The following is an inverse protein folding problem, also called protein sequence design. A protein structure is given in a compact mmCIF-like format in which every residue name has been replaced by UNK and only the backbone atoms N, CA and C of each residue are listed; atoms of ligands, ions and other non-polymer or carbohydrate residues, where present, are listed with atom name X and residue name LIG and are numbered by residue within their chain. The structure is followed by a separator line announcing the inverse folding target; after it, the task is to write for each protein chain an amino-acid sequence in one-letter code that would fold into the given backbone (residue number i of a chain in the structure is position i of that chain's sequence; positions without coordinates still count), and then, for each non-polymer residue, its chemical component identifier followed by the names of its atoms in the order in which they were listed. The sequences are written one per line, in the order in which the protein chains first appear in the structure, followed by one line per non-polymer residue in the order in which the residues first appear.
data_IF_408258673053
#
_entry.id   IF_408258673053
#
_cell.length_a   1.000
_cell.length_b   1.000
_cell.length_c   1.000
_cell.angle_alpha   90.00
_cell.angle_beta   90.00
_cell.angle_gamma   90.00
#
_symmetry.space_group_name_H-M   'P 1'
#
loop_
_entity.id
_entity.type
_entity.pdbx_description
1 polymer ?
#
# COMPACT_ATOMS: atom_id res chain seq x y z
N UNK A 1 3.87 28.35 -10.75
CA UNK A 1 4.10 27.28 -10.23
C UNK A 1 3.17 26.73 -9.29
N UNK A 2 2.88 25.71 -9.47
CA UNK A 2 1.87 24.68 -8.90
C UNK A 2 2.17 24.74 -7.55
N UNK A 3 0.82 25.00 -6.39
CA UNK A 3 1.05 24.94 -5.24
C UNK A 3 1.75 23.23 -4.93
N UNK A 4 2.48 23.28 -3.55
CA UNK A 4 3.01 22.52 -2.78
C UNK A 4 2.00 21.38 -2.80
N UNK A 5 1.90 20.31 -2.62
CA UNK A 5 0.81 19.18 -2.13
C UNK A 5 1.72 18.07 -1.26
N UNK A 6 0.58 18.03 -0.14
CA UNK A 6 1.18 16.81 0.88
C UNK A 6 0.82 15.49 0.20
N UNK A 7 1.87 14.49 -0.29
CA UNK A 7 1.65 13.58 -1.12
C UNK A 7 2.11 12.13 -0.56
N UNK A 8 0.97 11.49 -0.58
CA UNK A 8 1.47 9.70 -0.14
C UNK A 8 1.92 9.07 -1.03
N UNK A 9 2.95 8.13 -1.00
CA UNK A 9 3.03 7.12 -1.33
C UNK A 9 3.40 5.90 -0.93
N UNK A 10 1.98 4.83 -0.94
CA UNK A 10 1.96 3.54 -0.25
C UNK A 10 2.43 2.60 -1.03
N UNK A 11 2.99 1.57 -0.57
CA UNK A 11 3.33 0.24 -0.85
C UNK A 11 3.19 -0.83 0.05
N UNK A 12 3.80 -2.00 0.32
CA UNK A 12 3.81 -3.11 1.29
C UNK A 12 5.36 -2.98 1.43
N UNK A 13 6.16 -2.45 0.50
CA UNK A 13 7.85 -1.94 1.20
C UNK A 13 8.48 -0.91 0.69
N UNK A 14 9.15 -0.51 1.35
CA UNK A 14 9.98 0.56 0.71
C UNK A 14 11.58 0.23 0.92
N UNK A 15 12.58 1.23 0.25
CA UNK A 15 13.95 0.89 1.15
C UNK A 15 13.85 1.10 2.38
N UNK A 16 15.11 0.30 2.64
CA UNK A 16 16.47 -0.70 1.93
C UNK A 16 15.86 -2.04 1.53
N UNK A 17 14.69 -2.14 1.34
CA UNK A 17 14.63 -3.44 0.72
C UNK A 17 14.30 -3.37 -0.68
N UNK A 18 15.58 -4.47 -0.86
CA UNK A 18 15.65 -4.94 -1.79
C UNK A 18 14.25 -5.22 -3.61
N UNK A 19 14.26 -4.08 -4.64
CA UNK A 19 13.65 -4.59 -5.04
C UNK A 19 13.04 -3.55 -6.38
N UNK A 20 12.50 -3.88 -7.43
CA UNK A 20 12.63 -2.83 -8.17
C UNK A 20 11.27 -1.87 -8.20
N UNK A 21 10.40 -2.08 -7.01
CA UNK A 21 8.96 -1.47 -6.92
C UNK A 21 9.55 -0.18 -5.67
N UNK A 22 11.01 -1.13 -4.95
CA UNK A 22 11.18 -0.11 -3.67
C UNK A 22 11.93 1.00 -4.10
N UNK A 23 13.12 0.41 -5.77
CA UNK A 23 13.28 1.66 -6.73
C UNK A 23 12.63 2.81 -6.69
N UNK A 24 11.38 2.48 -7.35
CA UNK A 24 10.49 3.29 -8.48
C UNK A 24 9.81 3.96 -7.28
N UNK A 25 9.23 3.77 -5.78
CA UNK A 25 8.61 4.20 -5.24
C UNK A 25 10.11 5.74 -4.55
N UNK A 26 11.23 5.00 -4.36
CA UNK A 26 12.28 5.89 -4.42
C UNK A 26 12.42 7.35 -5.49
N UNK A 27 12.27 6.74 -6.09
CA UNK A 27 12.56 7.80 -7.72
C UNK A 27 10.94 8.71 -7.25
N UNK A 28 10.24 7.89 -7.46
CA UNK A 28 9.38 8.90 -7.35
C UNK A 28 9.14 9.96 -6.17
N UNK A 29 9.66 9.31 -4.97
CA UNK A 29 9.10 10.27 -3.97
C UNK A 29 10.99 11.45 -4.11
N UNK A 30 11.78 11.38 -4.80
CA UNK A 30 12.87 11.75 -5.39
C UNK A 30 12.34 13.11 -5.98
N UNK A 31 11.55 12.77 -6.89
CA UNK A 31 10.72 13.67 -8.11
C UNK A 31 9.93 14.49 -7.61
N UNK A 32 8.95 13.95 -7.12
CA UNK A 32 7.81 14.70 -6.29
C UNK A 32 8.28 16.02 -5.19
N UNK A 33 9.78 15.31 -4.57
CA UNK A 33 9.98 16.53 -3.28
C UNK A 33 10.72 17.37 -4.58
N UNK A 34 11.54 17.22 -5.31
CA UNK A 34 12.30 18.04 -6.35
C UNK A 34 11.90 18.94 -6.98
N UNK A 35 10.02 18.64 -6.91
CA UNK A 35 8.94 19.70 -7.75
C UNK A 35 8.68 20.33 -6.34
N UNK A 36 8.92 20.01 -5.12
CA UNK A 36 8.59 21.27 -4.64
C UNK A 36 7.53 20.50 -3.23
N UNK A 37 6.87 19.46 -3.46
CA UNK A 37 5.66 18.63 -2.85
C UNK A 37 6.48 18.17 -1.61
N UNK A 38 5.74 18.48 -0.84
CA UNK A 38 5.75 17.38 0.72
C UNK A 38 5.42 15.95 0.62
N UNK A 39 6.88 14.73 0.99
CA UNK A 39 6.57 13.82 0.41
C UNK A 39 6.17 12.91 1.78
N UNK A 40 5.40 11.85 1.59
CA UNK A 40 5.49 10.59 3.47
C UNK A 40 5.52 9.31 2.17
N UNK A 41 6.18 8.65 2.35
CA UNK A 41 6.30 7.49 2.46
C UNK A 41 5.36 6.41 3.44
N UNK A 42 4.32 5.72 2.71
CA UNK A 42 3.72 4.15 3.96
C UNK A 42 4.09 3.15 3.28
N UNK A 43 4.86 2.41 4.22
CA UNK A 43 5.25 1.21 3.77
C UNK A 43 5.24 0.06 5.46
N UNK A 44 4.76 -1.15 4.69
CA UNK A 44 5.15 -2.29 6.34
C UNK A 44 6.41 -2.98 6.55
N UNK A 45 7.42 -2.81 5.65
CA UNK A 45 8.73 -3.20 5.87
C UNK A 45 10.47 -1.92 4.93
N UNK A 46 10.28 -1.55 5.81
CA UNK A 46 11.72 -0.55 4.96
C UNK A 46 12.09 0.10 5.85
N UNK A 47 12.96 1.40 5.81
CA UNK A 47 13.31 2.26 6.79
C UNK A 47 13.33 3.48 5.92
N UNK A 48 14.10 4.92 6.46
CA UNK A 48 13.54 6.01 6.52
C UNK A 48 14.15 6.38 4.86
N UNK A 49 13.73 7.03 3.68
CA UNK A 49 14.54 7.65 2.73
C UNK A 49 14.70 8.84 3.22
N UNK A 50 16.03 8.95 3.95
CA UNK A 50 16.71 10.10 4.45
C UNK A 50 16.82 11.44 3.28
N UNK A 51 16.37 12.51 4.05
CA UNK A 51 16.82 13.80 3.01
C UNK A 51 15.58 13.67 1.60
N UNK A 52 14.95 13.18 1.55
CA UNK A 52 14.02 12.78 0.68
C UNK A 52 12.25 12.93 0.66
N UNK A 53 11.93 12.09 1.87
CA UNK A 53 10.71 11.73 2.63
C UNK A 53 11.19 11.44 3.67
N UNK A 54 9.99 11.49 4.58
CA UNK A 54 9.29 11.29 5.88
C UNK A 54 8.26 9.84 5.52
N UNK A 55 8.94 8.41 6.28
CA UNK A 55 8.70 7.35 6.39
C UNK A 55 7.94 6.69 7.27
N UNK A 56 6.51 6.69 7.31
CA UNK A 56 5.47 5.69 8.54
C UNK A 56 5.61 4.33 7.93
N UNK A 57 6.10 3.63 9.00
CA UNK A 57 6.07 2.27 8.92
C UNK A 57 4.69 1.64 9.29
N UNK A 58 3.96 1.14 8.77
CA UNK A 58 2.78 0.31 9.12
C UNK A 58 2.69 -1.29 8.66
N UNK A 59 3.35 -1.99 9.90
CA UNK A 59 3.75 -3.11 9.95
C UNK A 59 3.24 -4.17 8.96
N UNK A 60 2.10 -3.92 9.05
CA UNK A 60 0.48 -5.08 8.33
C UNK A 60 0.59 -4.54 7.16
N UNK A 61 0.98 -3.99 6.79
CA UNK A 61 0.81 -3.49 5.33
C UNK A 61 2.13 -4.42 4.39
N UNK A 62 2.91 -4.83 5.29
CA UNK A 62 3.98 -5.75 4.36
C UNK A 62 3.36 -7.23 4.38
N UNK A 63 2.97 -7.99 2.79
CA UNK A 63 2.96 -8.95 2.89
C UNK A 63 3.10 -10.10 3.52
N UNK A 64 4.69 -10.01 4.12
CA UNK A 64 5.14 -10.93 4.36
C UNK A 64 4.61 -10.98 6.06
N UNK A 65 3.86 -9.84 6.78
CA UNK A 65 3.47 -9.85 8.13
C UNK A 65 2.81 -11.13 8.34
N UNK A 66 3.16 -11.30 9.52
CA UNK A 66 2.78 -12.80 10.25
C UNK A 66 1.36 -13.23 10.25
N UNK A 67 -0.03 -11.93 10.76
CA UNK A 67 -0.86 -11.75 10.25
C UNK A 67 -1.57 -11.84 8.84
N UNK A 68 -0.98 -11.35 7.93
CA UNK A 68 -1.13 -11.45 6.19
C UNK A 68 -0.99 -12.82 5.65
N UNK A 69 0.45 -13.06 6.75
CA UNK A 69 0.52 -14.69 6.01
C UNK A 69 -0.67 -15.61 5.97
N UNK A 70 -0.97 -15.79 7.39
CA UNK A 70 -1.96 -16.34 8.26
C UNK A 70 -3.35 -16.59 7.41
N UNK A 71 -3.75 -15.04 6.66
CA UNK A 71 -4.94 -15.36 6.03
C UNK A 71 -5.18 -15.70 4.64
N UNK A 72 -3.61 -15.24 4.48
CA UNK A 72 -3.23 -15.41 2.71
C UNK A 72 -4.01 -16.91 2.62
N UNK A 73 -2.86 -17.64 3.62
CA UNK A 73 -3.17 -18.66 3.35
C UNK A 73 -4.37 -20.00 3.34
N UNK A 74 -5.14 -19.18 3.87
CA UNK A 74 -7.02 -19.35 3.91
C UNK A 74 -7.70 -18.83 3.27
N UNK A 75 -7.59 -17.57 2.86
CA UNK A 75 -7.50 -16.92 1.19
C UNK A 75 -7.31 -17.87 0.12
N UNK A 76 -6.32 -18.08 -0.42
CA UNK A 76 -5.84 -18.96 -1.33
C UNK A 76 -6.31 -20.59 -1.37
N UNK A 77 -6.83 -20.72 -0.14
CA UNK A 77 -7.50 -21.42 -0.53
C UNK A 77 -9.60 -21.61 -0.95
N UNK A 78 -9.98 -20.01 -1.17
CA UNK A 78 -11.29 -19.52 -1.22
C UNK A 78 -11.77 -19.68 0.01
N UNK A 79 -11.36 -20.04 1.10
CA UNK A 79 -12.09 -19.71 2.50
C UNK A 79 -12.04 -18.13 2.86
N UNK A 80 -12.95 -17.33 3.20
CA UNK A 80 -12.43 -15.96 3.80
C UNK A 80 -12.58 -16.22 5.14
N UNK A 81 -11.50 -16.22 5.96
CA UNK A 81 -11.94 -16.68 7.73
C UNK A 81 -12.18 -15.89 8.40
N UNK A 82 -13.11 -15.59 9.39
CA UNK A 82 -13.88 -14.42 10.38
C UNK A 82 -12.77 -13.46 10.60
N UNK A 83 -11.45 -13.50 11.27
CA UNK A 83 -10.26 -12.67 11.09
C UNK A 83 -10.30 -11.68 10.31
N UNK A 84 -10.95 -11.66 8.97
CA UNK A 84 -10.39 -11.14 7.20
C UNK A 84 -11.42 -9.67 8.22
N UNK A 85 -12.34 -9.62 8.51
CA UNK A 85 -13.03 -8.04 8.98
C UNK A 85 -11.81 -7.56 9.63
N UNK A 86 -11.79 -8.26 10.99
CA UNK A 86 -11.12 -7.63 11.81
C UNK A 86 -9.88 -6.97 11.12
N UNK A 87 -9.18 -7.41 10.43
CA UNK A 87 -7.82 -7.31 10.27
C UNK A 87 -8.21 -5.85 9.13
N UNK A 88 -9.20 -5.84 8.05
CA UNK A 88 -10.06 -4.82 7.59
C UNK A 88 -10.26 -3.60 8.55
N UNK A 89 -10.69 -3.61 9.54
CA UNK A 89 -10.98 -2.57 9.98
C UNK A 89 -9.78 -2.29 11.37
N UNK A 90 -8.79 -2.78 11.39
CA UNK A 90 -7.49 -2.64 11.92
C UNK A 90 -6.66 -2.00 10.90
N UNK A 91 -6.55 -2.69 9.84
CA UNK A 91 -5.73 -1.12 8.47
C UNK A 91 -6.53 -0.04 8.23
N UNK A 92 -7.70 -0.09 8.50
CA UNK A 92 -8.86 1.11 8.04
C UNK A 92 -8.38 2.05 9.24
N UNK A 93 -8.42 1.95 10.40
CA UNK A 93 -7.87 3.06 11.78
C UNK A 93 -6.53 3.42 11.43
N UNK A 94 -5.41 2.34 10.89
CA UNK A 94 -4.01 2.63 10.62
C UNK A 94 -3.95 3.96 9.46
N UNK A 95 -4.70 2.95 8.17
CA UNK A 95 -4.24 4.38 6.94
C UNK A 95 -5.30 5.48 7.11
N UNK A 96 -6.44 5.25 7.89
CA UNK A 96 -7.21 6.58 7.95
C UNK A 96 -6.22 8.05 8.73
N UNK A 97 -5.33 7.21 10.06
CA UNK A 97 -4.43 7.95 10.57
C UNK A 97 -3.19 8.37 9.77
N UNK A 98 -2.75 7.63 9.07
CA UNK A 98 -1.70 8.11 8.16
C UNK A 98 -1.73 8.68 7.13
N UNK A 99 -3.00 8.17 6.46
CA UNK A 99 -3.64 9.59 5.21
C UNK A 99 -3.47 10.87 5.62
N UNK A 100 -4.29 11.25 7.10
CA UNK A 100 -4.62 12.25 7.36
C UNK A 100 -3.71 13.28 6.81
N UNK A 101 -4.26 14.46 6.29
CA UNK A 101 -4.06 15.55 6.12
C UNK A 101 -2.78 15.59 4.71
N UNK A 102 -3.23 14.53 4.30
CA UNK A 102 -2.51 14.18 2.32
C UNK A 102 -3.70 14.91 1.61
N UNK A 103 -2.91 15.28 0.66
CA UNK A 103 -3.95 15.79 -0.51
C UNK A 103 -4.22 14.57 -1.62
N UNK A 104 -3.02 13.98 -1.39
CA UNK A 104 -3.19 13.04 -2.61
C UNK A 104 -2.27 11.83 -2.18
N UNK A 105 -2.87 10.27 -2.47
CA UNK A 105 -1.43 9.24 -1.88
C UNK A 105 -1.80 8.47 -3.34
N UNK A 106 -0.42 8.10 -3.67
CA UNK A 106 -0.30 7.24 -4.99
C UNK A 106 -0.02 5.50 -4.14
N UNK A 107 -1.36 5.08 -4.67
CA UNK A 107 -0.92 3.76 -3.88
C UNK A 107 -0.81 2.60 -5.22
N UNK A 108 0.37 2.06 -4.73
CA UNK A 108 1.34 1.47 -5.42
C UNK A 108 1.35 -0.16 -5.33
N UNK A 109 0.50 -0.77 -6.50
CA UNK A 109 0.01 -2.15 -6.58
C UNK A 109 -0.94 -2.70 -5.24
N UNK A 110 -1.24 -1.79 -4.41
CA UNK A 110 -2.10 -2.49 -3.98
C UNK A 110 -3.43 -2.98 -4.08
N UNK A 111 -4.16 -1.87 -5.01
CA UNK A 111 -5.05 -2.47 -5.60
C UNK A 111 -5.27 -3.48 -6.38
N UNK A 112 -4.33 -4.00 -6.89
CA UNK A 112 -4.08 -5.14 -8.12
C UNK A 112 -3.61 -6.14 -7.75
N UNK A 113 -2.61 -6.21 -6.67
CA UNK A 113 -1.93 -7.42 -5.86
C UNK A 113 -2.85 -8.06 -4.47
N UNK A 114 -2.93 -9.33 -4.82
CA UNK A 114 -3.84 -10.36 -3.99
C UNK A 114 -2.69 -10.43 -2.51
N UNK A 115 -1.36 -9.72 -2.36
CA UNK A 115 -0.39 -9.90 -1.45
C UNK A 115 -1.11 -9.68 -0.13
N UNK A 116 -2.05 -8.97 0.23
CA UNK A 116 -2.56 -8.27 1.17
C UNK A 116 -4.35 -7.96 0.67
N UNK A 117 -4.99 -8.73 0.47
CA UNK A 117 -6.44 -8.50 -0.01
C UNK A 117 -7.18 -7.93 1.34
N UNK A 118 -7.00 -7.89 2.75
CA UNK A 118 -7.16 -6.97 3.47
C UNK A 118 -6.71 -5.82 3.40
N UNK A 119 -5.96 -5.13 3.45
CA UNK A 119 -5.48 -3.89 2.81
C UNK A 119 -5.80 -3.32 1.37
N UNK A 120 -6.21 -3.55 0.82
CA UNK A 120 -6.81 -3.57 -0.40
C UNK A 120 -8.38 -3.36 -0.22
N UNK A 121 -9.11 -4.47 0.83
CA UNK A 121 -10.38 -3.74 1.11
C UNK A 121 -10.67 -2.56 2.17
N UNK A 122 -9.77 -2.42 3.30
CA UNK A 122 -9.34 -1.17 3.91
C UNK A 122 -9.63 0.06 2.83
N UNK A 123 -8.18 0.06 1.85
CA UNK A 123 -8.06 1.26 1.00
C UNK A 123 -9.17 1.50 0.11
N UNK A 124 -10.24 0.17 -0.02
CA UNK A 124 -11.40 0.58 -1.09
C UNK A 124 -12.46 1.22 -0.18
N UNK A 125 -12.51 0.69 1.11
CA UNK A 125 -13.56 1.61 2.05
C UNK A 125 -13.52 2.72 2.17
N UNK A 126 -11.93 3.48 2.43
CA UNK A 126 -11.25 4.83 2.75
C UNK A 126 -11.35 5.36 1.53
N UNK A 127 -11.28 4.78 0.11
CA UNK A 127 -11.36 6.10 -0.91
C UNK A 127 -12.90 6.76 -0.95
N UNK A 128 -13.85 6.09 -0.51
CA UNK A 128 -15.19 7.28 -0.20
C UNK A 128 -15.37 7.96 0.93
N UNK A 129 -14.66 7.89 1.96
CA UNK A 129 -14.88 8.24 3.41
C UNK A 129 -13.86 8.68 3.99
N UNK A 130 -13.00 9.57 3.01
CA UNK A 130 -11.48 10.17 3.51
C UNK A 130 -11.48 11.26 2.82
N UNK A 131 -10.93 12.57 2.42
CA UNK A 131 -10.81 13.67 1.65
C UNK A 131 -10.03 13.59 0.86
N UNK A 132 -8.63 12.41 1.75
CA UNK A 132 -7.63 12.74 0.60
C UNK A 132 -7.77 11.44 -0.76
N UNK A 133 -7.39 12.07 -2.02
CA UNK A 133 -7.02 11.68 -3.09
C UNK A 133 -6.16 9.92 -3.02
N UNK A 134 -7.07 9.09 -3.21
CA UNK A 134 -6.71 7.46 -3.53
C UNK A 134 -6.52 7.60 -5.02
N UNK A 135 -5.15 7.05 -5.61
CA UNK A 135 -4.66 6.80 -7.10
C UNK A 135 -4.07 5.84 -7.21
N UNK A 136 -4.68 4.86 -7.83
CA UNK A 136 -3.84 3.83 -7.97
C UNK A 136 -2.80 3.72 -9.08
N UNK A 137 -1.71 3.25 -8.52
CA UNK A 137 -0.35 3.22 -9.62
C UNK A 137 0.16 1.65 -9.59
N UNK A 138 -0.60 0.98 -10.87
CA UNK A 138 -0.52 -0.12 -10.98
C UNK A 138 0.57 -0.59 -11.85
N UNK A 139 1.48 -1.07 -11.96
CA UNK A 139 2.14 -1.61 -12.80
C UNK A 139 2.03 -3.57 -13.00
N UNK A 140 1.34 -4.00 -12.21
CA UNK A 140 1.09 -5.62 -11.97
C UNK A 140 -0.56 -5.64 -11.64
N UNK A 141 -0.99 -6.60 -12.37
CA UNK A 141 -2.25 -7.31 -12.02
C UNK A 141 -2.07 -8.68 -11.74
N UNK A 142 -2.80 -9.21 -10.54
CA UNK A 142 -2.98 -11.07 -10.16
C UNK A 142 -3.42 -11.57 -11.69
N UNK A 143 -4.49 -11.13 -11.78
CA UNK A 143 -5.02 -11.95 -12.40
C UNK A 143 -4.47 -12.87 -13.99
N UNK A 144 -3.67 -11.62 -14.37
CA UNK A 144 -3.16 -11.54 -15.46
C UNK A 144 -1.50 -12.37 -15.38
N UNK A 145 -0.56 -12.01 -14.19
CA UNK A 145 0.45 -12.68 -14.18
C UNK A 145 0.47 -14.09 -13.99
N UNK A 146 1.30 -15.13 -14.47
CA UNK A 146 0.77 -16.55 -14.50
C UNK A 146 1.45 -17.05 -13.40
N UNK A 147 2.48 -16.13 -12.85
CA UNK A 147 3.29 -16.40 -11.60
C UNK A 147 1.92 -17.03 -9.95
N UNK A 148 1.05 -15.68 -10.63
CA UNK A 148 -0.32 -15.83 -9.46
C UNK A 148 -1.60 -16.32 -9.43
N UNK A 149 -1.57 -16.92 -10.68
CA UNK A 149 -2.69 -17.36 -11.07
C UNK A 149 -2.87 -18.33 -10.20
N UNK A 150 -2.25 -19.23 -10.18
CA UNK A 150 -2.47 -20.44 -8.90
C UNK A 150 -3.22 -20.09 -8.04
N UNK A 151 -3.26 -18.78 -7.23
CA UNK A 151 -3.44 -18.58 -6.09
C UNK A 151 -4.57 -17.72 -6.67
N UNK A 152 -5.57 -17.43 -7.33
CA UNK A 152 -6.62 -16.69 -7.89
C UNK A 152 -7.53 -17.61 -7.70
N UNK A 153 -8.67 -17.05 -6.87
CA UNK A 153 -10.11 -17.65 -6.67
C UNK A 153 -11.25 -17.01 -7.58
N UNK A 154 -11.80 -17.50 -8.23
CA UNK A 154 -13.10 -16.49 -8.36
C UNK A 154 -14.10 -17.45 -6.98
N UNK A 155 -15.10 -16.24 -7.07
CA UNK A 155 -16.52 -16.85 -6.12
C UNK A 155 -16.96 -17.84 -6.19
#
# INVERSE_FOLDING_TARGET
MLKPLDVGILHYTCPPVVGGVERLTAIHARLLTGHGHRVQLLAGRGAQLGGVAATTLLPELDSKHAAVLSLNATLEGGEVPSAFDAQVCRLEGQLRAALEGLDVCLVHNAFSLHFNLPLTAALHRLAGTIPTRLVALCHDLSWTNPLYLPGMRER
#
